data_IF_201357249893
#
_entry.id   IF_201357249893
#
_cell.length_a   1.000
_cell.length_b   1.000
_cell.length_c   1.000
_cell.angle_alpha   90.00
_cell.angle_beta   90.00
_cell.angle_gamma   90.00
#
_symmetry.space_group_name_H-M   'P 1'
#
loop_
_entity.id
_entity.type
_entity.pdbx_description
1 polymer ?
#
# COMPACT_ATOMS: atom_id res chain seq x y z
N UNK A 1 13.23 -13.57 -33.97
CA UNK A 1 12.64 -13.32 -32.92
C UNK A 1 12.19 -11.97 -33.04
N UNK A 2 10.93 -11.57 -32.81
CA UNK A 2 10.41 -10.38 -33.09
C UNK A 2 10.78 -9.41 -31.88
N UNK A 3 11.48 -8.96 -32.48
CA UNK A 3 12.06 -7.18 -31.57
C UNK A 3 10.78 -7.14 -30.74
N UNK A 4 10.67 -7.38 -29.22
CA UNK A 4 9.95 -6.44 -27.97
C UNK A 4 9.72 -5.05 -28.44
N UNK A 5 8.61 -4.07 -29.08
CA UNK A 5 8.84 -2.98 -29.70
C UNK A 5 8.60 -2.15 -27.86
N UNK A 6 9.30 -0.91 -27.41
CA UNK A 6 9.41 0.00 -26.73
C UNK A 6 8.01 0.15 -26.62
N UNK A 7 7.11 -0.11 -27.14
CA UNK A 7 5.35 0.51 -26.69
C UNK A 7 4.90 -0.29 -25.76
N UNK A 8 4.82 -1.71 -25.99
CA UNK A 8 4.91 -2.82 -25.18
C UNK A 8 5.21 -2.76 -23.71
N UNK A 9 6.44 -2.08 -23.64
CA UNK A 9 7.43 -2.14 -22.35
C UNK A 9 6.88 -1.02 -21.61
N UNK A 10 6.11 0.04 -21.97
CA UNK A 10 6.01 1.54 -21.95
C UNK A 10 4.42 1.00 -21.26
N UNK A 11 3.36 0.47 -22.37
CA UNK A 11 2.07 0.22 -21.77
C UNK A 11 2.09 -0.51 -20.22
N UNK A 12 3.13 -1.85 -20.13
CA UNK A 12 2.73 -2.50 -18.44
C UNK A 12 3.49 -1.47 -17.60
N UNK A 13 4.22 -0.91 -17.59
CA UNK A 13 4.57 0.11 -16.71
C UNK A 13 3.15 1.06 -16.51
N UNK A 14 3.04 1.80 -17.20
CA UNK A 14 1.75 2.45 -17.02
C UNK A 14 0.63 1.96 -16.52
N UNK A 15 0.23 0.24 -16.96
CA UNK A 15 -0.78 -0.17 -16.13
C UNK A 15 -0.86 -0.89 -14.53
N UNK A 16 0.50 -1.07 -14.69
CA UNK A 16 1.36 -1.30 -12.65
C UNK A 16 1.30 -0.20 -11.95
N UNK A 17 1.85 0.95 -12.85
CA UNK A 17 1.33 2.21 -11.96
C UNK A 17 0.24 2.48 -11.54
N UNK A 18 -1.08 2.69 -12.41
CA UNK A 18 -2.42 3.03 -12.45
C UNK A 18 -3.04 2.13 -11.31
N UNK A 19 -2.87 0.80 -11.50
CA UNK A 19 -3.39 -0.58 -11.01
C UNK A 19 -2.30 -0.01 -9.60
N UNK A 20 -1.56 0.00 -8.97
CA UNK A 20 -0.97 0.77 -7.62
C UNK A 20 -1.54 1.90 -6.73
N UNK A 21 -1.61 2.93 -7.55
CA UNK A 21 -2.99 4.04 -7.68
C UNK A 21 -4.28 3.30 -7.02
N UNK A 22 -5.22 2.82 -8.27
CA UNK A 22 -6.12 2.19 -7.81
C UNK A 22 -6.67 1.57 -6.53
N UNK A 23 -5.58 0.80 -6.63
CA UNK A 23 -5.59 -0.12 -5.64
C UNK A 23 -5.20 0.19 -4.14
N UNK A 24 -4.35 1.30 -4.25
CA UNK A 24 -4.35 1.96 -2.74
C UNK A 24 -5.44 2.96 -2.28
N UNK A 25 -6.05 3.55 -2.99
CA UNK A 25 -7.20 4.49 -2.69
C UNK A 25 -8.48 3.29 -2.30
N UNK A 26 -8.41 2.11 -3.37
CA UNK A 26 -9.86 1.31 -2.76
C UNK A 26 -9.04 0.08 -1.07
N UNK A 27 -7.91 -0.08 -0.89
CA UNK A 27 -7.76 -0.91 -0.07
C UNK A 27 -8.01 0.21 0.99
N UNK A 28 -7.01 1.84 1.14
CA UNK A 28 -7.74 2.73 2.61
C UNK A 28 -8.73 3.12 2.69
N UNK A 29 -9.53 3.31 1.28
CA UNK A 29 -10.97 3.20 1.56
C UNK A 29 -12.09 2.39 2.20
N UNK A 30 -11.68 1.14 1.77
CA UNK A 30 -12.36 0.06 2.51
C UNK A 30 -12.07 -0.21 3.99
N UNK A 31 -10.79 -0.25 4.13
CA UNK A 31 -10.56 -0.61 5.34
C UNK A 31 -11.10 0.48 6.37
N UNK A 32 -10.86 1.72 5.78
CA UNK A 32 -11.29 2.67 6.57
C UNK A 32 -12.69 2.97 6.92
N UNK A 33 -13.68 2.38 6.10
CA UNK A 33 -15.09 2.22 6.30
C UNK A 33 -15.61 1.66 7.04
N UNK A 34 -15.02 0.45 7.08
CA UNK A 34 -14.93 -0.66 8.22
C UNK A 34 -14.51 -0.52 9.74
N UNK A 35 -13.57 -0.22 9.48
CA UNK A 35 -12.98 0.60 11.01
C UNK A 35 -13.82 1.94 11.69
N UNK A 36 -13.98 2.41 10.86
CA UNK A 36 -15.22 3.50 10.87
C UNK A 36 -16.47 3.37 11.64
N UNK A 37 -17.40 2.26 10.65
CA UNK A 37 -18.41 1.45 10.90
C UNK A 37 -18.35 1.14 12.06
N UNK A 38 -16.86 0.39 12.52
CA UNK A 38 -16.92 -1.02 13.80
C UNK A 38 -16.96 0.64 14.74
N UNK A 39 -16.46 1.40 15.14
CA UNK A 39 -16.16 2.36 15.73
C UNK A 39 -16.99 3.02 16.37
N UNK A 40 -18.03 3.58 15.33
CA UNK A 40 -19.40 4.34 15.40
C UNK A 40 -20.45 2.86 15.72
N UNK A 41 -20.55 1.74 15.82
CA UNK A 41 -21.66 0.67 16.12
C UNK A 41 -21.27 0.19 17.49
N UNK A 42 -20.28 0.10 18.05
CA UNK A 42 -19.45 -0.54 19.53
C UNK A 42 -18.91 0.94 20.06
N UNK A 43 -19.26 2.11 20.05
CA UNK A 43 -19.24 3.47 20.36
C UNK A 43 -17.97 3.32 21.22
N UNK A 44 -16.73 3.30 20.50
CA UNK A 44 -15.45 3.44 20.88
C UNK A 44 -14.80 4.70 21.14
N UNK A 45 -13.85 4.91 21.89
CA UNK A 45 -13.17 6.11 22.34
C UNK A 45 -12.55 6.21 20.82
N UNK A 46 -11.90 7.74 20.37
CA UNK A 46 -11.28 8.16 19.04
C UNK A 46 -10.14 7.95 19.87
N UNK A 47 -9.55 7.54 20.86
CA UNK A 47 -8.08 7.22 21.05
C UNK A 47 -8.40 5.75 19.74
N UNK A 48 -8.87 4.97 19.96
CA UNK A 48 -8.87 3.96 19.05
C UNK A 48 -8.69 4.31 17.52
N UNK A 49 -9.33 5.35 17.11
CA UNK A 49 -9.29 5.33 15.54
C UNK A 49 -7.63 5.32 15.54
N UNK A 50 -6.53 6.36 16.34
CA UNK A 50 -5.59 6.14 15.87
C UNK A 50 -4.71 4.81 15.61
N UNK A 51 -5.06 3.56 16.71
CA UNK A 51 -4.70 2.54 16.04
C UNK A 51 -5.19 1.82 14.95
N UNK A 52 -6.74 2.41 14.25
CA UNK A 52 -6.81 1.69 13.10
C UNK A 52 -6.22 2.31 12.26
N UNK A 53 -5.98 3.48 12.17
CA UNK A 53 -4.85 4.25 11.19
C UNK A 53 -3.81 3.26 10.56
N UNK A 54 -3.03 3.42 12.13
CA UNK A 54 -1.64 1.77 11.47
C UNK A 54 -1.96 0.75 11.19
N UNK A 55 -3.14 0.28 11.39
CA UNK A 55 -3.54 -0.99 10.96
C UNK A 55 -4.45 -0.73 9.86
N UNK A 56 -4.63 0.07 9.38
CA UNK A 56 -5.12 0.02 7.91
C UNK A 56 -4.06 0.17 7.06
N UNK A 57 -2.59 1.53 7.28
CA UNK A 57 -1.28 1.37 6.68
C UNK A 57 -0.62 0.06 6.58
N UNK A 58 -1.13 -0.89 7.80
CA UNK A 58 -0.17 -2.11 7.61
C UNK A 58 -1.11 -3.25 6.41
N UNK A 59 -2.32 -3.35 6.49
CA UNK A 59 -3.07 -3.98 5.64
C UNK A 59 -2.94 -3.08 4.25
N UNK A 60 -3.24 -2.28 3.98
CA UNK A 60 -3.00 -1.58 2.66
C UNK A 60 -1.13 -1.94 2.25
N UNK A 61 -0.67 -1.88 2.83
CA UNK A 61 1.03 -1.94 2.39
C UNK A 61 1.25 -3.63 2.32
N UNK A 62 0.73 -4.98 2.86
CA UNK A 62 0.73 -5.99 2.64
C UNK A 62 -0.02 -6.36 1.30
N UNK A 63 -1.56 -5.81 1.39
CA UNK A 63 -2.71 -6.11 0.11
C UNK A 63 -2.20 -5.65 -1.34
N UNK A 64 -1.31 -4.07 -1.58
CA UNK A 64 -1.10 -3.46 -2.70
C UNK A 64 0.10 -4.11 -3.60
N UNK A 65 1.13 -4.26 -2.62
CA UNK A 65 1.86 -5.42 -3.44
C UNK A 65 1.74 -6.52 -3.89
N UNK A 66 1.00 -7.10 -2.87
CA UNK A 66 0.73 -8.50 -3.47
C UNK A 66 0.09 -9.03 -4.86
N UNK A 67 -1.48 -7.97 -4.91
CA UNK A 67 -1.95 -7.85 -5.75
C UNK A 67 -1.45 -7.07 -7.05
N UNK A 68 -0.41 -6.45 -7.08
CA UNK A 68 0.34 -5.66 -8.00
C UNK A 68 1.59 -6.30 -8.76
N UNK A 69 1.69 -7.32 -7.94
CA UNK A 69 3.14 -7.95 -8.24
C UNK A 69 2.18 -9.56 -9.16
N UNK A 70 1.10 -9.65 -9.38
CA UNK A 70 0.44 -10.73 -9.63
C UNK A 70 1.53 -11.39 -10.94
N UNK A 71 1.23 -10.23 -11.79
CA UNK A 71 1.66 -10.00 -13.33
C UNK A 71 3.14 -10.27 -13.48
N UNK A 72 4.19 -10.01 -12.45
CA UNK A 72 5.88 -9.76 -12.73
C UNK A 72 6.15 -11.11 -12.51
N UNK A 73 7.08 -11.90 -12.85
CA UNK A 73 8.13 -12.90 -12.40
C UNK A 73 9.39 -12.32 -11.73
N UNK A 74 9.86 -11.19 -12.45
CA UNK A 74 11.69 -10.55 -12.19
C UNK A 74 11.50 -9.48 -11.27
N UNK A 75 12.17 -8.70 -10.38
CA UNK A 75 12.51 -7.77 -9.99
C UNK A 75 11.28 -7.51 -9.05
N UNK A 76 10.88 -8.79 -7.94
CA UNK A 76 9.75 -8.18 -7.00
C UNK A 76 9.91 -7.15 -5.82
N UNK A 77 11.06 -7.64 -5.60
CA UNK A 77 11.16 -6.88 -4.71
C UNK A 77 11.39 -5.00 -5.50
N UNK A 78 11.78 -4.49 -6.49
CA UNK A 78 11.91 -3.48 -6.76
C UNK A 78 11.04 -2.74 -6.75
N UNK A 79 9.76 -4.16 -7.64
CA UNK A 79 8.64 -3.54 -7.92
C UNK A 79 7.58 -3.51 -6.40
N UNK A 80 8.02 -3.72 -5.56
CA UNK A 80 6.68 -3.86 -4.33
C UNK A 80 7.18 -2.71 -3.92
N UNK A 81 8.81 -2.17 -3.49
CA UNK A 81 8.73 -0.60 -2.90
C UNK A 81 8.18 0.43 -4.10
N UNK A 82 7.91 0.02 -5.12
CA UNK A 82 7.61 0.83 -6.37
C UNK A 82 5.69 0.82 -6.35
N UNK A 83 5.44 -0.33 -5.78
CA UNK A 83 3.77 -0.29 -5.40
C UNK A 83 3.30 0.67 -4.18
N UNK A 84 4.09 0.76 -3.36
CA UNK A 84 3.99 1.71 -2.15
C UNK A 84 3.92 2.81 -2.35
N UNK A 85 4.65 3.11 -3.18
CA UNK A 85 5.01 5.09 -3.64
C UNK A 85 3.49 5.91 -3.24
N UNK A 86 1.96 5.32 -3.72
CA UNK A 86 1.36 6.22 -3.38
C UNK A 86 0.57 6.36 -2.08
N UNK A 87 0.69 4.82 -1.21
CA UNK A 87 0.70 4.92 0.16
C UNK A 87 1.37 5.84 0.85
N UNK A 88 2.84 5.48 0.75
CA UNK A 88 3.83 6.47 1.21
C UNK A 88 3.29 8.00 1.03
N UNK A 89 3.08 8.53 -0.09
CA UNK A 89 2.32 9.96 -0.21
C UNK A 89 1.29 10.09 0.29
N UNK A 90 0.41 9.10 0.27
CA UNK A 90 -1.04 9.40 1.28
C UNK A 90 -0.56 9.61 2.93
N UNK A 91 0.15 8.70 3.37
CA UNK A 91 0.84 9.39 4.78
C UNK A 91 1.32 10.67 4.98
N UNK A 92 2.25 10.74 4.08
CA UNK A 92 2.73 12.13 4.11
C UNK A 92 1.94 13.11 4.10
N UNK A 93 0.56 13.17 3.25
CA UNK A 93 -0.38 14.16 2.89
C UNK A 93 -1.03 14.23 4.33
N UNK A 94 -1.16 12.69 4.95
CA UNK A 94 -2.45 13.21 6.11
C UNK A 94 -1.64 13.27 6.60
N UNK A 95 -0.50 13.11 7.58
CA UNK A 95 0.28 14.14 8.59
C UNK A 95 0.15 15.46 8.52
N UNK A 96 0.51 16.45 7.07
CA UNK A 96 0.37 17.52 6.67
C UNK A 96 -1.08 18.12 6.78
N UNK A 97 -2.24 17.46 6.35
CA UNK A 97 -3.12 17.82 6.25
C UNK A 97 -4.20 17.97 8.26
N UNK A 98 -3.56 16.78 8.57
CA UNK A 98 -4.44 16.59 9.93
C UNK A 98 -3.94 16.51 11.57
N UNK A 99 -2.29 17.73 11.03
CA UNK A 99 -1.69 18.24 12.16
C UNK A 99 -1.06 16.57 13.03
N UNK A 100 -0.55 15.50 12.98
CA UNK A 100 -0.74 14.13 13.68
C UNK A 100 0.84 14.86 13.72
N UNK A 101 1.24 14.31 14.93
CA UNK A 101 2.59 14.39 15.70
C UNK A 101 3.19 13.69 14.75
N UNK A 102 4.70 14.15 14.52
CA UNK A 102 5.97 13.28 13.69
C UNK A 102 5.89 12.02 14.03
N UNK A 103 6.09 11.57 15.06
CA UNK A 103 6.15 9.78 16.02
C UNK A 103 5.04 9.32 14.62
N UNK A 104 3.45 9.88 14.91
CA UNK A 104 2.88 8.88 13.99
C UNK A 104 2.91 8.98 12.64
N UNK A 105 3.95 9.76 12.25
CA UNK A 105 4.30 9.59 10.80
C UNK A 105 5.01 8.72 10.42
N UNK A 106 6.25 8.53 11.82
CA UNK A 106 7.66 7.53 11.76
C UNK A 106 7.19 6.57 11.63
N UNK A 107 6.18 6.01 12.80
CA UNK A 107 5.53 4.47 13.04
C UNK A 107 4.73 3.96 11.78
N UNK A 108 3.83 4.99 11.09
CA UNK A 108 2.95 4.65 10.15
C UNK A 108 3.86 4.55 8.70
N UNK A 109 5.15 4.78 8.94
CA UNK A 109 6.20 4.75 7.46
C UNK A 109 7.03 3.31 8.02
N UNK A 110 7.07 3.39 8.71
CA UNK A 110 8.21 2.34 9.44
C UNK A 110 7.34 0.87 9.14
N UNK A 111 6.00 0.45 9.34
CA UNK A 111 4.78 -0.08 9.07
C UNK A 111 4.56 -0.60 7.35
N UNK A 112 4.40 0.82 6.89
CA UNK A 112 4.61 1.05 5.56
C UNK A 112 5.69 -0.39 4.91
N UNK A 113 7.09 -0.18 5.15
CA UNK A 113 8.00 -0.39 4.60
C UNK A 113 8.52 -1.93 4.92
N UNK A 114 8.08 -2.04 6.05
CA UNK A 114 8.52 -3.51 7.08
C UNK A 114 7.43 -4.31 6.14
N UNK A 115 6.21 -4.07 6.11
CA UNK A 115 5.05 -5.00 5.61
C UNK A 115 4.89 -5.11 4.17
N UNK A 116 5.60 -3.96 3.32
CA UNK A 116 5.50 -3.93 2.17
C UNK A 116 6.81 -5.44 1.74
N UNK A 117 7.89 -5.08 2.61
CA UNK A 117 9.11 -6.33 2.46
C UNK A 117 8.39 -7.47 2.77
N UNK A 118 8.06 -7.63 3.78
CA UNK A 118 7.97 -9.11 4.06
C UNK A 118 6.41 -9.69 2.79
N UNK A 119 5.52 -8.55 1.87
CA UNK A 119 4.63 -8.87 1.29
C UNK A 119 5.62 -9.47 -0.05
N UNK A 120 6.47 -8.89 -0.18
CA UNK A 120 7.76 -9.31 -1.13
C UNK A 120 8.07 -10.04 -1.37
N UNK A 121 8.74 -10.88 -0.05
CA UNK A 121 9.50 -11.86 0.48
C UNK A 121 8.57 -13.14 0.35
N UNK A 122 7.01 -12.69 0.51
CA UNK A 122 6.17 -13.91 0.47
C UNK A 122 6.23 -14.39 -0.99
N UNK A 123 5.84 -13.13 -1.99
CA UNK A 123 5.42 -13.10 -3.48
C UNK A 123 6.39 -13.70 -4.02
N UNK A 124 7.66 -13.05 -3.47
CA UNK A 124 8.85 -14.18 -4.39
C UNK A 124 9.42 -15.50 -4.26
N UNK A 125 8.60 -15.74 -3.06
CA UNK A 125 8.70 -17.11 -2.43
C UNK A 125 8.17 -18.28 -3.58
N UNK A 126 6.39 -17.65 -3.54
CA UNK A 126 5.80 -17.98 -4.41
C UNK A 126 5.66 -18.17 -5.69
N UNK A 127 6.70 -18.01 -6.40
CA UNK A 127 7.27 -17.64 -8.02
C UNK A 127 8.59 -18.10 -8.21
N UNK A 128 9.46 -18.92 -7.35
CA UNK A 128 10.51 -19.37 -7.71
C UNK A 128 9.69 -20.84 -8.33
#
# INVERSE_FOLDING_TARGET
>A
MPKISNLNAKSIIIKFVLKSIILTALSISALSTIFSFAVLKFDLDLIICKYCGYVTCAFSSFIVPTLCLKGFKHNISALSFASIIPLVIFSIANYAFKNKDFVQLFISLSIIVSVSFIASVISAGKRK
#
